data_IF_643900465883
#
_entry.id   IF_643900465883
#
_cell.length_a   1.000
_cell.length_b   1.000
_cell.length_c   1.000
_cell.angle_alpha   90.00
_cell.angle_beta   90.00
_cell.angle_gamma   90.00
#
_symmetry.space_group_name_H-M   'P 1'
#
loop_
_entity.id
_entity.type
_entity.pdbx_description
1 polymer ?
#
# COMPACT_ATOMS: atom_id res chain seq x y z
N UNK A 1 -25.75 5.00 -7.97
CA UNK A 1 -25.64 3.82 -8.64
C UNK A 1 -23.95 3.24 -8.62
N UNK A 2 -24.42 2.04 -8.60
CA UNK A 2 -23.08 0.75 -8.95
C UNK A 2 -22.39 0.39 -10.14
N UNK A 3 -21.96 0.37 -11.10
CA UNK A 3 -22.02 -0.78 -12.33
C UNK A 3 -20.74 -1.18 -12.20
N UNK A 4 -20.89 -2.58 -12.43
CA UNK A 4 -19.51 -3.70 -12.79
C UNK A 4 -19.34 -4.39 -13.85
N UNK A 5 -18.05 -3.74 -14.63
CA UNK A 5 -17.51 -3.89 -15.48
C UNK A 5 -16.40 -5.37 -15.65
N UNK A 6 -16.92 -6.47 -15.57
CA UNK A 6 -16.38 -7.34 -15.44
C UNK A 6 -16.04 -8.02 -17.22
N UNK A 7 -15.17 -9.05 -16.10
CA UNK A 7 -13.25 -9.30 -17.62
C UNK A 7 -12.86 -8.22 -18.39
N UNK A 8 -12.55 -6.99 -17.19
CA UNK A 8 -12.07 -5.90 -18.03
C UNK A 8 -10.78 -5.49 -16.80
N UNK A 9 -9.88 -4.90 -17.65
CA UNK A 9 -8.59 -4.43 -17.10
C UNK A 9 -8.50 -2.70 -17.91
N UNK A 10 -7.88 -2.21 -17.04
CA UNK A 10 -7.34 -0.57 -17.19
C UNK A 10 -6.47 -1.01 -17.92
N UNK A 11 -6.37 -0.33 -19.45
CA UNK A 11 -5.00 -0.20 -20.39
C UNK A 11 -4.91 1.16 -20.63
N UNK A 12 -5.38 2.30 -20.16
CA UNK A 12 -4.81 3.72 -20.43
C UNK A 12 -5.69 4.63 -19.43
N UNK A 13 -5.16 5.67 -19.31
CA UNK A 13 -5.67 6.79 -18.59
C UNK A 13 -5.33 8.14 -19.13
N UNK A 14 -6.43 8.55 -20.00
CA UNK A 14 -7.13 9.75 -20.94
C UNK A 14 -7.14 10.91 -20.13
N UNK A 15 -6.65 12.19 -19.93
CA UNK A 15 -7.02 13.31 -19.57
C UNK A 15 -5.93 14.38 -20.06
N UNK A 16 -5.92 15.44 -19.71
CA UNK A 16 -4.97 16.75 -19.90
C UNK A 16 -4.03 16.89 -19.52
N UNK A 17 -2.23 17.69 -20.25
CA UNK A 17 -1.68 17.38 -19.49
C UNK A 17 -1.53 18.56 -18.84
N UNK A 18 -2.29 20.24 -18.75
CA UNK A 18 -2.05 21.49 -18.21
C UNK A 18 -3.58 22.06 -18.41
N UNK A 19 -4.14 22.25 -16.80
CA UNK A 19 -3.92 21.57 -15.97
C UNK A 19 -4.35 19.79 -16.02
N UNK A 20 -3.44 19.07 -15.25
CA UNK A 20 -3.51 17.81 -14.69
C UNK A 20 -4.96 17.31 -14.20
N UNK A 21 -5.68 16.81 -15.53
CA UNK A 21 -7.12 16.10 -15.11
C UNK A 21 -7.41 14.96 -15.62
N UNK A 22 -8.25 14.25 -15.01
CA UNK A 22 -8.71 13.00 -15.67
C UNK A 22 -10.23 12.84 -16.73
N UNK A 23 -10.02 12.46 -17.68
CA UNK A 23 -11.27 12.43 -18.77
C UNK A 23 -11.74 11.33 -18.90
N UNK A 24 -10.89 10.24 -18.75
CA UNK A 24 -11.56 8.99 -19.23
C UNK A 24 -10.43 7.91 -19.00
N UNK A 25 -10.87 6.76 -19.10
CA UNK A 25 -10.05 5.49 -19.45
C UNK A 25 -10.06 4.90 -20.27
N UNK A 26 -9.30 4.41 -21.20
CA UNK A 26 -9.29 2.80 -22.39
C UNK A 26 -9.22 1.75 -21.37
N UNK A 27 -10.88 0.88 -21.74
CA UNK A 27 -11.12 -0.28 -20.56
C UNK A 27 -10.78 -1.43 -21.67
N UNK A 28 -9.98 -2.77 -21.36
CA UNK A 28 -10.23 -3.33 -22.21
C UNK A 28 -10.73 -4.99 -21.88
N UNK A 29 -11.41 -5.03 -22.60
CA UNK A 29 -12.33 -6.48 -22.13
C UNK A 29 -11.37 -7.50 -22.30
N UNK A 30 -10.72 -8.68 -21.17
CA UNK A 30 -9.95 -9.68 -21.33
C UNK A 30 -10.46 -10.77 -22.53
N UNK A 31 -11.79 -10.97 -22.30
CA UNK A 31 -12.09 -12.29 -23.18
C UNK A 31 -12.53 -12.01 -24.78
N UNK A 32 -12.36 -10.80 -24.94
CA UNK A 32 -13.41 -10.39 -26.49
C UNK A 32 -11.66 -9.53 -27.30
N UNK A 33 -10.66 -9.14 -26.33
CA UNK A 33 -9.61 -8.20 -26.94
C UNK A 33 -10.57 -6.34 -27.01
N UNK A 34 -11.82 -6.51 -26.57
CA UNK A 34 -12.27 -5.24 -27.26
C UNK A 34 -11.62 -3.98 -26.57
N UNK A 35 -11.79 -2.52 -27.49
CA UNK A 35 -11.29 -1.83 -26.23
C UNK A 35 -12.50 -0.74 -26.56
N UNK A 36 -12.58 -0.03 -25.81
CA UNK A 36 -13.53 0.93 -25.29
C UNK A 36 -13.61 2.15 -24.25
N UNK A 37 -13.53 3.18 -24.55
CA UNK A 37 -13.65 4.26 -23.36
C UNK A 37 -14.41 4.81 -23.13
N UNK A 38 -14.22 4.71 -21.14
CA UNK A 38 -15.25 5.16 -20.71
C UNK A 38 -14.58 6.81 -20.21
N UNK A 39 -15.94 8.08 -19.94
CA UNK A 39 -15.78 8.70 -19.29
C UNK A 39 -15.92 9.00 -17.76
N UNK A 40 -14.83 9.77 -17.23
CA UNK A 40 -14.36 9.53 -15.71
C UNK A 40 -14.00 10.75 -15.25
N UNK A 41 -14.59 11.51 -14.13
CA UNK A 41 -13.72 12.37 -13.39
C UNK A 41 -12.66 12.03 -12.47
N UNK A 42 -12.71 11.01 -12.00
CA UNK A 42 -11.35 10.59 -11.13
C UNK A 42 -11.31 8.99 -11.40
N UNK A 43 -10.14 8.53 -11.52
CA UNK A 43 -9.79 7.21 -11.05
C UNK A 43 -8.86 6.55 -9.43
N UNK A 44 -9.68 5.83 -9.29
CA UNK A 44 -9.38 4.59 -8.23
C UNK A 44 -8.48 3.67 -8.20
N UNK A 45 -6.92 3.25 -7.98
CA UNK A 45 -6.37 2.12 -8.55
C UNK A 45 -6.65 1.36 -7.10
N UNK A 46 -7.23 0.24 -6.63
CA UNK A 46 -7.20 -0.34 -5.37
C UNK A 46 -7.18 -2.06 -5.50
N UNK A 47 -5.96 -2.33 -5.92
CA UNK A 47 -5.62 -3.51 -6.55
C UNK A 47 -4.75 -4.57 -5.39
N UNK A 48 -4.86 -3.66 -4.40
CA UNK A 48 -4.16 -4.19 -3.49
C UNK A 48 -2.79 -3.39 -2.92
N UNK A 49 -1.98 -3.74 -2.13
CA UNK A 49 -0.85 -2.76 -1.36
C UNK A 49 0.29 -3.78 -1.48
N UNK A 50 1.41 -2.67 -1.98
CA UNK A 50 2.96 -3.13 -1.80
C UNK A 50 3.36 -1.87 -1.00
N UNK A 51 3.97 -2.49 0.23
CA UNK A 51 4.53 -1.54 1.23
C UNK A 51 5.85 -1.40 1.13
N UNK A 52 6.22 -0.50 1.20
CA UNK A 52 7.69 0.81 0.95
C UNK A 52 8.30 0.02 1.77
N UNK A 53 9.18 -1.29 1.61
CA UNK A 53 9.98 -1.60 2.27
C UNK A 53 11.26 -2.41 1.19
N UNK A 54 11.47 -2.12 0.04
CA UNK A 54 12.32 -2.80 -1.21
C UNK A 54 13.86 -1.84 -0.39
N UNK A 55 13.52 -0.82 0.60
CA UNK A 55 14.88 -0.20 1.25
C UNK A 55 15.82 -1.47 1.89
N UNK A 56 15.13 -2.28 2.60
CA UNK A 56 15.38 -3.24 3.69
C UNK A 56 15.37 -4.57 3.43
N UNK A 57 15.03 -4.43 2.02
CA UNK A 57 15.31 -5.66 1.43
C UNK A 57 17.16 -6.84 2.15
N UNK A 58 16.89 -8.03 2.31
CA UNK A 58 17.95 -8.58 2.96
C UNK A 58 18.64 -8.24 4.00
N UNK A 59 18.24 -6.50 4.74
CA UNK A 59 18.42 -6.36 6.04
C UNK A 59 17.71 -6.90 7.17
N UNK A 60 16.57 -6.62 7.17
CA UNK A 60 15.20 -6.78 8.09
C UNK A 60 14.83 -7.78 7.61
N UNK A 61 13.96 -8.80 8.52
CA UNK A 61 13.23 -9.66 8.15
C UNK A 61 11.67 -10.05 7.61
N UNK A 62 11.18 -10.38 6.45
CA UNK A 62 10.19 -9.62 5.31
C UNK A 62 9.22 -11.20 5.36
N UNK A 63 7.78 -10.90 5.50
CA UNK A 63 7.28 -12.40 4.82
C UNK A 63 6.97 -11.61 3.58
N UNK A 64 6.16 -13.09 3.21
CA UNK A 64 6.31 -13.69 1.41
C UNK A 64 5.50 -12.56 0.67
N UNK A 65 5.23 -11.42 1.27
CA UNK A 65 4.43 -10.10 0.63
C UNK A 65 5.33 -9.30 1.02
N UNK A 66 6.27 -9.18 1.67
CA UNK A 66 7.47 -7.63 2.15
C UNK A 66 6.77 -6.95 2.70
N UNK A 67 6.19 -7.64 3.91
CA UNK A 67 6.20 -6.77 5.31
C UNK A 67 6.55 -6.97 6.42
N UNK A 68 7.49 -5.94 6.97
CA UNK A 68 8.41 -6.14 8.10
C UNK A 68 7.87 -6.99 9.10
N UNK A 69 8.83 -8.28 9.42
CA UNK A 69 8.14 -9.47 11.09
C UNK A 69 8.77 -8.22 12.00
N UNK A 70 7.76 -8.25 12.98
CA UNK A 70 7.81 -7.81 14.25
C UNK A 70 8.09 -9.14 15.46
N UNK A 71 8.54 -8.88 16.40
CA UNK A 71 8.11 -9.70 17.60
C UNK A 71 7.06 -9.71 17.73
N UNK A 72 6.19 -10.61 18.67
CA UNK A 72 4.36 -10.51 18.89
C UNK A 72 4.20 -10.03 19.88
N UNK A 73 3.31 -8.65 19.47
CA UNK A 73 2.78 -7.96 20.54
C UNK A 73 4.01 -6.24 20.17
N UNK A 74 4.65 -6.54 19.68
CA UNK A 74 5.50 -5.77 19.55
C UNK A 74 5.82 -4.20 18.41
N UNK A 75 7.26 -3.66 18.48
CA UNK A 75 7.40 -3.48 17.31
C UNK A 75 8.92 -3.57 16.94
N UNK A 76 9.35 -3.96 17.46
CA UNK A 76 10.64 -4.68 17.57
C UNK A 76 10.97 -5.84 16.18
N UNK A 77 11.91 -5.33 15.48
CA UNK A 77 12.36 -6.20 14.70
C UNK A 77 13.62 -7.38 14.70
N UNK A 78 13.97 -7.85 14.04
CA UNK A 78 15.29 -9.14 13.55
C UNK A 78 16.40 -8.10 14.51
N UNK A 79 16.49 -6.90 14.72
CA UNK A 79 17.36 -6.36 14.18
C UNK A 79 17.62 -5.15 15.94
N UNK A 80 18.14 -5.78 16.97
CA UNK A 80 17.83 -4.48 18.03
C UNK A 80 18.26 -3.15 17.75
N UNK A 81 17.54 -2.33 18.57
CA UNK A 81 17.30 -1.02 18.58
C UNK A 81 16.48 -0.56 17.31
N UNK A 82 15.83 -1.49 16.17
CA UNK A 82 15.15 -1.22 15.03
C UNK A 82 13.59 -1.46 15.03
N UNK A 83 12.73 -0.85 15.05
CA UNK A 83 11.27 -0.46 15.19
C UNK A 83 10.66 -0.45 14.18
N UNK A 84 9.23 -1.45 13.61
CA UNK A 84 8.84 -1.22 12.28
C UNK A 84 7.39 -0.76 12.95
N UNK A 85 6.76 -0.11 12.03
CA UNK A 85 5.62 0.41 12.29
C UNK A 85 4.33 1.45 11.24
N UNK A 86 2.97 0.75 11.53
CA UNK A 86 2.40 1.09 10.23
C UNK A 86 2.17 0.20 8.72
N UNK A 87 2.10 0.64 7.94
CA UNK A 87 1.78 0.36 6.64
C UNK A 87 2.59 -0.81 6.39
N UNK A 88 3.86 -0.64 6.69
CA UNK A 88 5.42 -1.60 6.43
C UNK A 88 5.29 -2.64 7.26
N UNK A 89 4.69 -2.88 8.65
CA UNK A 89 4.07 -4.08 8.70
C UNK A 89 2.65 -4.63 9.31
N UNK A 90 1.97 -3.74 9.49
CA UNK A 90 0.38 -3.82 9.45
C UNK A 90 -0.32 -4.14 7.73
N UNK A 91 -0.26 -5.23 7.75
CA UNK A 91 -0.84 -5.92 6.33
C UNK A 91 -2.54 -6.03 6.35
N UNK A 92 -3.07 -6.07 8.08
CA UNK A 92 -4.38 -6.31 8.08
C UNK A 92 -5.36 -5.25 7.99
N UNK A 93 -5.03 -3.95 8.62
CA UNK A 93 -6.03 -2.86 8.55
C UNK A 93 -5.31 -1.89 8.36
N UNK A 94 -4.28 -1.27 7.94
CA UNK A 94 -3.78 0.27 7.20
C UNK A 94 -4.65 1.01 6.98
N UNK A 95 -4.52 1.05 8.23
CA UNK A 95 -5.78 2.65 8.85
C UNK A 95 -4.31 3.62 9.40
N UNK A 96 -5.06 4.63 9.28
CA UNK A 96 -3.78 6.56 10.10
C UNK A 96 -4.08 5.99 11.46
N UNK A 97 -5.27 5.47 12.09
CA UNK A 97 -5.33 5.48 13.53
C UNK A 97 -4.56 4.11 14.14
N UNK A 98 -4.32 2.91 13.47
CA UNK A 98 -3.79 1.75 13.68
C UNK A 98 -2.34 2.21 13.41
N UNK A 99 -1.86 2.44 12.21
CA UNK A 99 -0.08 3.07 11.99
C UNK A 99 0.13 4.11 13.03
N UNK A 100 -0.84 5.51 13.48
CA UNK A 100 -0.34 5.98 15.14
C UNK A 100 -0.18 5.05 16.17
N UNK A 101 -1.01 4.20 16.34
CA UNK A 101 -0.80 3.16 17.60
C UNK A 101 0.55 3.01 17.65
N UNK A 102 0.55 1.87 16.62
CA UNK A 102 2.05 1.03 16.82
C UNK A 102 3.35 2.03 16.58
N UNK A 103 3.21 3.27 15.97
CA UNK A 103 4.47 4.66 16.05
C UNK A 103 4.46 4.96 17.69
N UNK A 104 3.26 5.05 18.12
CA UNK A 104 3.43 5.41 19.71
C UNK A 104 4.36 3.99 20.42
N UNK A 105 3.90 2.84 20.24
CA UNK A 105 4.45 1.57 20.69
C UNK A 105 6.55 1.61 20.17
N UNK A 106 6.02 1.98 19.32
CA UNK A 106 7.61 1.98 18.41
C UNK A 106 8.42 2.93 19.18
N UNK A 107 7.85 4.19 19.76
CA UNK A 107 8.52 4.98 20.23
C UNK A 107 8.96 4.88 21.47
N UNK A 108 7.91 4.10 22.48
CA UNK A 108 8.19 3.72 23.85
C UNK A 108 8.85 2.64 23.69
N UNK A 109 9.34 1.48 23.07
CA UNK A 109 10.23 0.67 22.82
C UNK A 109 11.54 1.09 22.63
N UNK A 110 11.67 2.22 21.73
CA UNK A 110 12.98 2.95 21.89
C UNK A 110 13.59 3.36 22.82
N UNK A 111 12.52 4.38 23.50
CA UNK A 111 13.00 5.45 24.84
C UNK A 111 13.53 4.14 25.53
N UNK A 112 13.17 3.00 25.65
CA UNK A 112 13.28 2.04 27.08
C UNK A 112 14.40 1.13 26.83
N UNK A 113 15.19 0.76 25.12
CA UNK A 113 16.04 0.68 24.62
C UNK A 113 16.91 1.80 24.52
N UNK A 114 17.54 3.13 24.35
CA UNK A 114 17.85 4.11 24.98
C UNK A 114 18.54 4.03 26.14
N UNK A 115 17.63 3.60 27.16
CA UNK A 115 17.48 3.98 28.31
C UNK A 115 18.65 3.06 29.09
N UNK A 116 18.95 2.11 28.84
CA UNK A 116 19.83 0.93 28.59
C UNK A 116 21.10 0.42 28.41
#
# INVERSE_FOLDING_TARGET
KIEIIWDSVIEDVVGDKEPKNVKGIKVKNVKTNNISELKIDGLFIAIGHDPATQLFKNQLDMDNEGYLITKPDSTETNIPGVYAAGDVKDKTFRQAVTAAGMGCMAALEAEKFLAH
#
